data_IF_608150059616
#
_entry.id   IF_608150059616
#
_cell.length_a   1.000
_cell.length_b   1.000
_cell.length_c   1.000
_cell.angle_alpha   90.00
_cell.angle_beta   90.00
_cell.angle_gamma   90.00
#
_symmetry.space_group_name_H-M   'P 1'
#
loop_
_entity.id
_entity.type
_entity.pdbx_description
1 polymer ?
#
# COMPACT_ATOMS: atom_id res chain seq x y z
N UNK A 1 -36.28 -39.91 47.53
CA UNK A 1 -35.60 -39.41 46.38
C UNK A 1 -36.85 -38.62 45.86
N UNK A 2 -37.26 -37.42 46.32
CA UNK A 2 -38.39 -36.40 45.21
C UNK A 2 -37.78 -36.49 44.06
N UNK A 3 -38.69 -35.57 43.05
CA UNK A 3 -39.60 -34.85 43.77
C UNK A 3 -40.51 -34.65 42.27
N UNK A 4 -41.63 -33.80 43.04
CA UNK A 4 -42.99 -33.06 42.67
C UNK A 4 -43.05 -32.18 41.11
N UNK A 5 -44.58 -32.18 41.37
CA UNK A 5 -45.18 -32.36 39.54
C UNK A 5 -45.01 -30.34 38.98
N UNK A 6 -45.51 -30.63 37.77
CA UNK A 6 -45.46 -29.41 37.12
C UNK A 6 -46.81 -28.64 37.32
N UNK A 7 -46.09 -27.00 36.93
CA UNK A 7 -47.28 -26.18 36.52
C UNK A 7 -46.79 -25.28 35.12
N UNK A 8 -47.91 -25.53 33.88
CA UNK A 8 -47.70 -24.61 32.93
C UNK A 8 -48.38 -23.06 32.95
N UNK A 9 -47.98 -22.42 33.14
CA UNK A 9 -48.73 -21.36 32.05
C UNK A 9 -48.05 -20.05 31.55
N UNK A 10 -48.61 -20.25 29.53
CA UNK A 10 -47.99 -19.14 28.97
C UNK A 10 -48.87 -18.12 29.04
N UNK A 11 -48.30 -16.84 28.49
CA UNK A 11 -48.94 -15.66 27.48
C UNK A 11 -48.39 -14.50 26.83
N UNK A 12 -47.81 -14.38 25.53
CA UNK A 12 -48.13 -12.84 24.61
C UNK A 12 -46.77 -12.23 24.65
N UNK A 13 -46.00 -12.07 23.70
CA UNK A 13 -45.45 -10.69 23.54
C UNK A 13 -44.90 -9.79 24.45
N UNK A 14 -44.07 -9.13 24.03
CA UNK A 14 -43.73 -8.41 23.02
C UNK A 14 -42.05 -7.86 22.46
N UNK A 15 -41.85 -7.76 21.24
CA UNK A 15 -41.12 -6.75 20.29
C UNK A 15 -40.28 -6.08 20.97
N UNK A 16 -39.10 -6.18 22.03
CA UNK A 16 -38.20 -4.50 21.89
C UNK A 16 -37.17 -4.53 21.21
N UNK A 17 -36.73 -3.36 20.19
CA UNK A 17 -36.04 -2.77 18.94
C UNK A 17 -34.92 -2.04 19.95
N UNK A 18 -33.76 -2.65 20.13
CA UNK A 18 -32.88 -2.04 20.91
C UNK A 18 -31.88 -1.09 18.94
N UNK A 19 -32.68 -0.01 18.91
CA UNK A 19 -32.02 0.93 18.33
C UNK A 19 -30.89 1.90 19.34
N UNK A 20 -29.67 2.21 18.55
CA UNK A 20 -28.67 3.42 19.38
C UNK A 20 -28.05 3.34 20.14
N UNK A 21 -27.68 2.52 20.72
CA UNK A 21 -26.01 3.07 21.69
C UNK A 21 -25.55 4.30 21.09
N UNK A 22 -25.63 5.35 22.04
CA UNK A 22 -25.09 6.69 21.45
C UNK A 22 -23.57 6.51 21.11
N UNK A 23 -22.66 6.70 20.45
CA UNK A 23 -21.83 7.08 20.60
C UNK A 23 -21.10 7.89 21.09
N UNK A 24 -19.93 7.47 22.28
CA UNK A 24 -19.30 8.70 23.06
C UNK A 24 -18.35 9.55 22.22
N UNK A 25 -18.95 10.57 22.35
CA UNK A 25 -18.03 11.94 21.53
C UNK A 25 -16.84 12.37 21.93
N UNK A 26 -15.65 12.07 21.59
CA UNK A 26 -14.61 12.50 21.90
C UNK A 26 -14.48 14.01 21.86
N UNK A 27 -14.15 14.92 23.38
CA UNK A 27 -14.37 16.60 23.10
C UNK A 27 -13.16 17.23 22.52
N UNK A 28 -13.89 18.11 21.93
CA UNK A 28 -12.61 19.22 20.93
C UNK A 28 -12.45 20.56 21.44
N UNK A 29 -11.18 20.19 22.03
CA UNK A 29 -10.54 21.77 22.47
C UNK A 29 -9.47 21.26 23.15
N UNK A 30 -7.97 21.00 22.40
CA UNK A 30 -7.50 21.58 23.20
C UNK A 30 -5.88 21.04 21.99
N UNK A 31 -5.93 21.97 21.17
CA UNK A 31 -4.68 22.28 20.30
C UNK A 31 -4.83 23.41 19.67
N UNK A 32 -4.47 24.13 20.73
CA UNK A 32 -3.94 25.65 20.94
C UNK A 32 -3.20 26.10 22.02
N UNK A 33 -2.25 26.94 21.77
CA UNK A 33 -1.20 27.39 22.31
C UNK A 33 0.43 26.73 22.31
N UNK A 34 0.87 26.45 21.55
CA UNK A 34 2.51 26.10 22.18
C UNK A 34 2.97 27.90 20.96
N UNK A 35 3.85 27.93 21.81
CA UNK A 35 4.67 29.39 21.60
C UNK A 35 5.60 29.40 20.80
N UNK A 36 5.47 29.95 18.93
CA UNK A 36 6.47 29.77 17.78
C UNK A 36 7.56 30.65 18.47
N UNK A 37 8.69 30.43 18.78
CA UNK A 37 10.06 31.84 18.81
C UNK A 37 10.68 31.64 17.94
N UNK A 38 11.06 32.51 17.06
CA UNK A 38 11.58 33.33 16.07
C UNK A 38 12.58 33.70 15.99
N UNK A 39 14.32 32.92 15.23
CA UNK A 39 15.05 33.79 15.48
C UNK A 39 15.04 34.48 13.79
N UNK A 40 14.76 36.00 13.72
CA UNK A 40 15.76 36.51 12.53
C UNK A 40 15.91 36.46 11.28
N UNK A 41 15.43 37.92 10.71
CA UNK A 41 14.65 38.26 9.37
C UNK A 41 16.28 38.21 9.01
N UNK A 42 16.57 38.35 7.58
CA UNK A 42 17.49 38.32 6.15
C UNK A 42 17.22 38.57 5.26
N UNK A 43 16.60 39.56 4.75
CA UNK A 43 16.47 40.04 3.45
C UNK A 43 16.04 39.35 2.50
N UNK A 44 14.32 40.34 1.78
CA UNK A 44 14.05 39.45 0.48
C UNK A 44 14.43 40.47 -0.89
N UNK A 45 14.54 39.61 -1.84
CA UNK A 45 14.58 39.44 -2.97
C UNK A 45 13.70 38.73 -3.72
N UNK A 46 12.83 39.44 -4.30
CA UNK A 46 11.68 39.50 -5.46
C UNK A 46 11.37 38.13 -5.91
N UNK A 47 10.50 37.56 -6.09
CA UNK A 47 10.16 36.22 -6.83
C UNK A 47 10.01 36.80 -8.63
N UNK A 48 10.02 36.54 -9.58
CA UNK A 48 9.49 36.28 -10.84
C UNK A 48 8.68 35.30 -11.07
N UNK A 49 7.45 35.04 -10.79
CA UNK A 49 6.48 34.88 -11.65
C UNK A 49 6.83 33.76 -13.12
N UNK A 50 6.41 32.65 -13.60
CA UNK A 50 6.24 32.28 -14.71
C UNK A 50 7.23 31.35 -15.19
N UNK A 51 6.90 30.13 -15.64
CA UNK A 51 6.93 28.89 -16.64
C UNK A 51 8.53 28.58 -17.17
N UNK A 52 8.99 27.30 -16.54
CA UNK A 52 9.34 26.36 -17.47
C UNK A 52 9.51 24.71 -16.82
N UNK A 53 8.39 23.97 -17.28
CA UNK A 53 8.24 22.58 -17.16
C UNK A 53 9.34 22.17 -17.89
N UNK A 54 10.60 22.00 -18.17
CA UNK A 54 11.08 21.45 -18.78
C UNK A 54 12.92 21.09 -18.17
N UNK A 55 12.96 19.85 -17.19
CA UNK A 55 13.90 19.79 -16.59
C UNK A 55 14.03 18.16 -16.65
N UNK A 56 14.17 17.89 -17.68
CA UNK A 56 14.94 16.68 -18.76
C UNK A 56 16.68 17.34 -19.01
N UNK A 57 17.69 16.60 -17.85
CA UNK A 57 18.99 16.25 -18.48
C UNK A 57 19.84 16.63 -17.42
N UNK A 58 20.57 15.62 -16.69
CA UNK A 58 21.58 16.13 -15.93
C UNK A 58 22.17 14.59 -16.20
N UNK A 59 22.80 14.32 -17.12
CA UNK A 59 23.59 13.38 -17.54
C UNK A 59 25.36 13.49 -17.11
N UNK A 60 25.39 13.34 -15.66
CA UNK A 60 27.20 13.57 -15.82
C UNK A 60 28.00 12.45 -16.58
N UNK A 61 28.85 12.46 -17.38
CA UNK A 61 29.29 11.88 -18.21
C UNK A 61 30.90 11.40 -17.55
N UNK A 62 30.62 10.18 -17.05
CA UNK A 62 32.03 9.18 -16.31
C UNK A 62 31.80 8.08 -17.36
N UNK A 63 33.14 8.10 -18.43
CA UNK A 63 33.36 7.04 -18.90
C UNK A 63 33.74 5.47 -18.00
N UNK A 64 33.61 4.59 -18.59
CA UNK A 64 33.54 2.74 -18.25
C UNK A 64 32.47 2.28 -17.63
N UNK A 65 32.05 1.42 -19.14
CA UNK A 65 31.13 -0.08 -18.88
C UNK A 65 29.65 0.34 -19.41
N UNK A 66 29.39 0.33 -20.53
CA UNK A 66 27.72 0.18 -20.48
C UNK A 66 26.79 -0.32 -19.13
N UNK A 67 25.86 0.88 -18.49
CA UNK A 67 25.24 -0.07 -17.43
C UNK A 67 23.63 0.17 -18.33
N UNK A 68 23.87 -1.42 -18.81
CA UNK A 68 22.62 -1.52 -19.02
C UNK A 68 21.99 -1.43 -17.79
N UNK A 69 20.89 0.02 -17.36
CA UNK A 69 19.83 0.30 -16.79
C UNK A 69 18.78 -0.88 -17.04
N UNK A 70 19.01 -2.14 -16.22
CA UNK A 70 17.94 -3.00 -16.62
C UNK A 70 16.56 -2.65 -15.88
N UNK A 71 15.38 -2.37 -16.61
CA UNK A 71 14.10 -1.74 -16.67
C UNK A 71 13.48 -2.88 -15.37
N UNK A 72 13.19 -2.34 -14.61
CA UNK A 72 12.72 -2.94 -12.99
C UNK A 72 11.34 -3.25 -13.73
N UNK A 73 10.60 -2.46 -14.88
CA UNK A 73 9.18 -2.94 -15.37
C UNK A 73 9.21 -2.79 -16.67
N UNK A 74 7.89 -3.73 -17.48
CA UNK A 74 7.81 -4.12 -18.72
C UNK A 74 6.30 -3.28 -18.89
N UNK A 75 5.91 -3.56 -20.08
CA UNK A 75 4.79 -3.08 -20.49
C UNK A 75 3.70 -4.35 -20.37
N UNK A 76 2.75 -4.04 -19.27
CA UNK A 76 1.44 -5.21 -19.93
C UNK A 76 0.04 -4.26 -20.70
N UNK A 77 -0.13 -5.34 -21.13
CA UNK A 77 -0.98 -4.87 -22.57
C UNK A 77 -2.31 -4.76 -21.73
N UNK A 78 -2.87 -4.89 -20.84
CA UNK A 78 -4.24 -4.73 -19.96
C UNK A 78 -3.70 -4.00 -19.12
N UNK A 79 -2.81 -3.94 -17.96
CA UNK A 79 -2.53 -3.23 -16.85
C UNK A 79 -1.77 -2.30 -16.79
N UNK A 80 -1.22 -2.13 -18.09
CA UNK A 80 -0.19 -0.82 -18.41
C UNK A 80 1.36 -1.32 -18.17
N UNK A 81 1.69 -1.13 -17.03
CA UNK A 81 2.72 -2.02 -16.43
C UNK A 81 2.70 -2.72 -15.34
N UNK A 82 3.99 -3.70 -15.47
CA UNK A 82 4.16 -5.44 -14.64
C UNK A 82 5.79 -5.22 -13.96
N UNK A 83 5.93 -5.70 -13.09
CA UNK A 83 7.49 -6.15 -12.89
C UNK A 83 8.03 -6.90 -14.06
N UNK A 84 9.38 -6.88 -14.21
CA UNK A 84 9.57 -7.62 -15.00
C UNK A 84 10.24 -9.03 -13.84
N UNK A 85 9.85 -9.99 -14.83
CA UNK A 85 10.01 -11.32 -13.47
C UNK A 85 11.62 -11.54 -13.49
N UNK A 86 11.83 -12.32 -12.16
CA UNK A 86 13.08 -12.47 -11.88
C UNK A 86 14.45 -11.71 -12.00
N UNK A 87 13.75 -9.93 -12.27
CA UNK A 87 14.76 -9.10 -12.35
C UNK A 87 15.49 -9.26 -10.90
N UNK A 88 16.57 -8.39 -10.85
CA UNK A 88 17.59 -8.02 -9.44
C UNK A 88 18.07 -6.59 -9.95
N UNK A 89 18.02 -5.84 -9.22
CA UNK A 89 18.82 -4.57 -9.76
C UNK A 89 18.80 -3.53 -8.60
N UNK A 90 19.88 -2.94 -8.39
CA UNK A 90 20.51 -1.61 -7.82
C UNK A 90 19.77 -0.89 -8.21
N UNK A 91 19.04 0.36 -7.42
CA UNK A 91 18.87 1.50 -7.99
C UNK A 91 18.71 2.49 -6.90
N UNK A 92 19.55 4.13 -7.72
CA UNK A 92 20.01 5.01 -6.64
C UNK A 92 18.39 5.52 -5.66
N UNK A 93 19.00 5.98 -4.76
CA UNK A 93 17.72 6.75 -3.41
C UNK A 93 17.61 8.12 -4.16
N UNK A 94 17.07 9.04 -4.31
CA UNK A 94 16.93 10.52 -4.12
C UNK A 94 17.58 11.18 -3.19
N UNK A 95 17.84 10.81 -1.97
CA UNK A 95 18.52 11.36 -0.64
C UNK A 95 20.00 10.87 -0.66
N UNK A 96 20.42 10.04 -1.39
CA UNK A 96 21.71 9.41 -1.87
C UNK A 96 21.70 8.12 -1.20
N UNK A 97 23.01 7.16 -2.14
CA UNK A 97 23.23 5.65 -1.91
C UNK A 97 21.94 4.96 -2.93
N UNK A 98 21.69 3.49 -2.39
CA UNK A 98 21.26 2.71 -3.12
C UNK A 98 20.37 1.98 -2.50
N UNK A 99 19.44 1.32 -3.34
CA UNK A 99 18.17 0.16 -2.55
C UNK A 99 18.41 -1.27 -3.52
N UNK A 100 17.82 -1.87 -3.52
CA UNK A 100 18.36 -3.37 -4.19
C UNK A 100 16.53 -3.59 -4.50
N UNK A 101 16.24 -3.50 -5.60
CA UNK A 101 14.72 -4.63 -5.78
C UNK A 101 14.93 -5.73 -6.45
N UNK A 102 14.41 -7.03 -5.99
CA UNK A 102 14.12 -8.08 -6.60
C UNK A 102 12.90 -8.49 -6.54
N UNK A 103 12.34 -9.15 -7.89
CA UNK A 103 11.55 -9.37 -8.29
C UNK A 103 11.35 -10.76 -8.60
N UNK A 104 10.52 -11.66 -8.13
CA UNK A 104 10.36 -13.51 -8.20
C UNK A 104 10.18 -13.76 -9.74
N UNK A 105 9.66 -15.14 -9.62
CA UNK A 105 9.86 -15.77 -11.26
C UNK A 105 8.27 -15.39 -11.44
N UNK A 106 7.07 -15.01 -10.14
CA UNK A 106 6.08 -14.26 -10.77
C UNK A 106 5.93 -12.99 -10.88
N UNK A 107 7.13 -12.39 -11.27
CA UNK A 107 6.50 -10.96 -11.22
C UNK A 107 5.98 -10.38 -10.06
N UNK A 108 5.81 -10.45 -9.07
CA UNK A 108 5.75 -10.25 -7.75
C UNK A 108 7.13 -9.87 -6.92
N UNK A 109 7.18 -8.33 -6.85
CA UNK A 109 8.51 -7.51 -6.23
C UNK A 109 8.63 -8.72 -4.85
N UNK A 110 9.71 -9.20 -4.27
CA UNK A 110 9.70 -9.98 -3.37
C UNK A 110 11.21 -10.72 -3.46
N UNK A 111 11.48 -11.07 -1.85
CA UNK A 111 12.71 -12.08 -1.99
C UNK A 111 12.13 -14.19 -2.01
N UNK A 112 11.34 -13.83 -2.02
CA UNK A 112 10.35 -15.07 -2.29
C UNK A 112 9.41 -15.53 -3.24
N UNK A 113 9.16 -17.08 -3.26
CA UNK A 113 8.36 -17.41 -4.34
C UNK A 113 7.05 -17.49 -3.48
N UNK A 114 5.57 -17.54 -4.14
CA UNK A 114 4.36 -17.61 -3.50
C UNK A 114 3.64 -18.59 -4.28
N UNK A 115 2.88 -19.64 -3.27
CA UNK A 115 1.94 -20.54 -4.12
C UNK A 115 1.09 -19.84 -4.54
N UNK A 116 0.64 -20.37 -5.43
CA UNK A 116 -1.11 -20.24 -5.78
C UNK A 116 -1.92 -20.56 -4.74
N UNK A 117 -2.04 -22.02 -4.25
CA UNK A 117 -2.93 -22.44 -3.33
C UNK A 117 -2.10 -21.81 -2.17
N UNK A 118 -2.95 -21.81 -0.65
CA UNK A 118 -2.78 -21.28 0.66
C UNK A 118 -1.78 -22.25 1.35
N UNK A 119 -0.68 -22.22 2.05
CA UNK A 119 -0.61 -23.57 2.99
C UNK A 119 -0.86 -23.33 4.51
N UNK A 120 -1.61 -24.75 4.01
CA UNK A 120 -2.23 -24.92 5.82
C UNK A 120 -1.75 -24.25 6.93
N UNK A 121 -2.52 -23.51 7.44
CA UNK A 121 -2.33 -22.46 9.05
C UNK A 121 -1.91 -21.24 8.38
N UNK A 122 -1.53 -21.18 7.51
CA UNK A 122 -1.16 -19.34 7.06
C UNK A 122 -2.62 -18.80 6.71
N UNK A 123 -2.45 -17.27 6.59
CA UNK A 123 -3.19 -16.50 7.02
C UNK A 123 -2.58 -15.80 5.26
N UNK A 124 -3.52 -15.43 4.66
CA UNK A 124 -2.65 -14.86 3.70
C UNK A 124 -3.42 -13.42 3.30
N UNK A 125 -2.57 -12.24 2.70
CA UNK A 125 -3.19 -11.02 2.69
C UNK A 125 -2.75 -10.82 0.85
N UNK A 126 -3.64 -10.31 0.44
CA UNK A 126 -3.02 -9.71 -1.15
C UNK A 126 -3.34 -8.11 -1.05
N UNK A 127 -2.08 -7.38 -1.31
CA UNK A 127 -2.28 -5.96 -1.53
C UNK A 127 -1.81 -5.23 -2.68
N UNK A 128 -3.35 -4.33 -3.39
CA UNK A 128 -2.87 -3.44 -4.33
C UNK A 128 -2.98 -2.33 -3.59
N UNK A 129 -1.99 -1.32 -4.31
CA UNK A 129 -2.05 -0.32 -4.33
C UNK A 129 -1.02 0.47 -5.53
N UNK A 130 -0.80 1.79 -4.73
CA UNK A 130 0.40 2.64 -5.54
C UNK A 130 2.26 2.82 -5.28
N UNK A 131 2.75 3.77 -5.26
CA UNK A 131 4.00 3.72 -4.71
C UNK A 131 4.76 3.78 -3.60
N UNK A 132 4.16 3.96 -2.86
CA UNK A 132 3.84 3.81 -1.25
C UNK A 132 3.79 2.07 -0.96
N UNK A 133 2.44 1.97 -1.33
CA UNK A 133 2.27 0.37 -0.99
C UNK A 133 2.85 -0.62 -1.72
N UNK A 134 3.83 -0.08 -2.66
CA UNK A 134 5.12 -1.10 -3.43
C UNK A 134 6.48 -0.63 -2.88
N UNK A 135 6.37 0.40 -1.72
CA UNK A 135 7.88 0.44 -0.81
C UNK A 135 8.97 1.36 -2.18
N UNK A 136 8.00 2.40 -2.44
CA UNK A 136 9.64 3.00 -3.31
C UNK A 136 10.64 3.28 -2.70
N UNK A 137 11.73 3.19 -3.06
CA UNK A 137 13.02 3.57 -2.85
C UNK A 137 13.60 2.64 -1.56
N UNK A 138 12.72 1.74 -1.15
CA UNK A 138 13.49 0.46 -0.25
C UNK A 138 13.84 -0.46 -0.57
N UNK A 139 14.63 -0.85 0.10
CA UNK A 139 14.51 -2.52 -0.15
C UNK A 139 13.61 -3.32 0.33
N UNK A 140 12.98 -4.77 -0.79
CA UNK A 140 12.28 -5.18 -0.38
C UNK A 140 11.76 -5.68 1.54
N UNK A 141 13.23 -5.58 1.90
CA UNK A 141 12.96 -6.47 3.56
C UNK A 141 12.46 -5.12 4.10
N UNK A 142 12.44 -3.57 3.84
CA UNK A 142 11.85 -2.51 4.42
C UNK A 142 10.78 -2.33 4.15
N UNK A 143 10.04 -2.90 2.87
CA UNK A 143 8.62 -2.73 2.89
C UNK A 143 7.76 -2.98 3.98
N UNK A 144 6.55 -2.83 3.75
CA UNK A 144 5.75 -2.86 4.95
C UNK A 144 5.14 -4.36 4.76
N UNK A 145 5.00 -5.34 3.43
CA UNK A 145 4.59 -5.82 3.42
C UNK A 145 5.95 -7.40 4.20
N UNK A 146 6.82 -6.76 3.75
CA UNK A 146 8.17 -7.86 4.31
C UNK A 146 7.94 -7.73 6.08
N UNK A 147 7.81 -6.80 6.08
CA UNK A 147 7.81 -6.55 7.85
C UNK A 147 6.70 -6.90 9.04
N UNK A 148 5.75 -6.91 7.69
CA UNK A 148 4.32 -8.05 8.73
C UNK A 148 4.54 -9.40 8.50
N UNK A 149 5.40 -9.82 6.94
CA UNK A 149 5.80 -11.62 6.99
C UNK A 149 6.66 -11.97 8.15
N UNK A 150 7.88 -10.89 8.39
CA UNK A 150 9.10 -10.91 9.38
C UNK A 150 8.47 -11.20 10.74
N UNK A 151 7.58 -10.44 11.21
CA UNK A 151 6.76 -10.53 12.42
C UNK A 151 6.27 -11.47 12.87
N UNK A 152 5.37 -12.11 11.97
CA UNK A 152 4.23 -12.83 11.96
C UNK A 152 4.70 -13.98 10.58
N UNK A 153 5.07 -15.46 11.31
CA UNK A 153 5.45 -16.07 10.65
C UNK A 153 3.97 -16.99 9.98
N UNK A 154 3.25 -17.35 10.47
CA UNK A 154 1.78 -18.03 9.84
C UNK A 154 1.12 -16.58 8.76
N UNK A 155 2.10 -15.71 8.78
CA UNK A 155 1.29 -14.71 7.80
C UNK A 155 1.85 -14.75 6.55
N UNK A 156 1.58 -14.81 5.35
CA UNK A 156 1.62 -14.09 4.03
C UNK A 156 1.35 -13.07 2.78
N UNK A 157 2.36 -11.71 2.88
CA UNK A 157 1.59 -10.58 2.21
C UNK A 157 1.93 -10.61 1.03
N UNK A 158 1.54 -10.75 -0.07
CA UNK A 158 1.77 -11.04 -1.76
C UNK A 158 0.91 -9.31 -2.30
N UNK A 159 1.91 -8.82 -2.00
CA UNK A 159 2.32 -7.61 -2.49
C UNK A 159 2.13 -7.58 -3.96
N UNK A 160 1.16 -6.93 -4.69
CA UNK A 160 0.93 -6.69 -6.33
C UNK A 160 1.11 -5.07 -6.69
N UNK A 161 1.31 -4.13 -5.35
CA UNK A 161 1.35 -2.73 -5.62
C UNK A 161 2.38 -2.39 -6.74
N UNK A 162 2.10 -1.41 -7.44
CA UNK A 162 3.01 -1.18 -8.98
C UNK A 162 2.91 0.34 -8.60
N UNK A 163 4.34 0.94 -8.60
CA UNK A 163 4.81 2.51 -8.78
C UNK A 163 4.40 3.39 -9.96
N UNK A 164 3.63 4.29 -9.58
CA UNK A 164 2.85 5.30 -10.41
C UNK A 164 1.35 4.22 -11.18
N UNK A 165 1.07 3.42 -10.36
CA UNK A 165 -0.03 2.68 -11.04
C UNK A 165 -1.31 3.84 -10.40
N UNK A 166 -2.44 3.81 -11.66
CA UNK A 166 -3.60 4.49 -11.24
C UNK A 166 -4.95 3.57 -10.37
N UNK A 167 -5.83 3.99 -10.14
CA UNK A 167 -6.90 3.27 -9.30
C UNK A 167 -7.26 2.61 -10.24
N UNK A 168 -7.76 2.42 -11.96
CA UNK A 168 -7.96 1.87 -12.63
C UNK A 168 -7.07 0.25 -13.55
N UNK A 169 -5.76 0.46 -13.26
CA UNK A 169 -4.31 -0.37 -13.34
C UNK A 169 -4.91 -0.98 -12.12
N UNK A 170 -4.69 -0.64 -10.83
CA UNK A 170 -5.06 -1.44 -9.60
C UNK A 170 -6.24 -2.14 -9.58
N UNK A 171 -7.38 -1.94 -10.69
CA UNK A 171 -8.79 -2.35 -10.50
C UNK A 171 -8.47 -3.82 -11.50
N UNK A 172 -7.97 -3.32 -12.53
CA UNK A 172 -7.48 -4.77 -13.52
C UNK A 172 -6.44 -5.21 -13.24
N UNK A 173 -5.81 -5.46 -12.70
CA UNK A 173 -4.75 -6.13 -12.25
C UNK A 173 -5.33 -7.17 -10.84
N UNK A 174 -6.03 -6.33 -10.02
CA UNK A 174 -6.98 -6.73 -9.43
C UNK A 174 -7.66 -8.00 -9.81
N UNK A 175 -8.89 -7.84 -10.81
CA UNK A 175 -9.08 -8.87 -11.30
C UNK A 175 -8.94 -10.04 -12.00
N UNK A 176 -7.30 -9.71 -12.70
CA UNK A 176 -6.61 -10.72 -13.09
C UNK A 176 -6.06 -11.32 -11.89
N UNK A 177 -5.64 -11.28 -10.74
CA UNK A 177 -5.10 -11.79 -9.59
C UNK A 177 -6.34 -12.69 -8.68
N UNK A 178 -7.07 -11.86 -8.47
CA UNK A 178 -7.71 -12.62 -7.54
C UNK A 178 -8.91 -13.58 -7.71
N UNK A 179 -8.76 -14.28 -8.44
CA UNK A 179 -9.32 -15.79 -8.69
C UNK A 179 -8.04 -16.67 -9.08
N UNK A 180 -6.65 -16.17 -9.13
CA UNK A 180 -5.45 -17.31 -9.19
C UNK A 180 -5.00 -17.43 -7.87
N UNK A 181 -4.56 -16.22 -6.97
CA UNK A 181 -4.57 -16.62 -5.93
C UNK A 181 -5.39 -16.81 -4.70
N UNK A 182 -5.59 -18.35 -3.64
CA UNK A 182 -5.91 -17.88 -2.61
C UNK A 182 -5.95 -17.27 -1.29
N UNK A 183 -6.99 -16.51 -0.44
CA UNK A 183 -6.73 -15.61 0.13
C UNK A 183 -7.63 -15.59 1.16
N UNK A 184 -7.06 -14.98 2.69
CA UNK A 184 -8.07 -14.34 3.46
C UNK A 184 -8.66 -13.01 3.39
N UNK A 185 -7.85 -12.00 3.20
CA UNK A 185 -7.75 -10.98 3.00
C UNK A 185 -7.32 -10.09 2.07
N UNK A 186 -8.04 -8.88 1.26
CA UNK A 186 -7.77 -8.30 0.32
C UNK A 186 -7.66 -6.49 0.92
N UNK A 187 -6.33 -5.74 0.59
CA UNK A 187 -6.28 -4.61 0.94
C UNK A 187 -5.74 -3.30 -0.33
N UNK A 188 -6.64 -2.36 -0.46
CA UNK A 188 -6.14 -1.99 -1.83
C UNK A 188 -5.53 -0.47 -0.56
N UNK A 189 -5.11 -0.25 -1.15
CA UNK A 189 -4.27 1.21 -0.97
C UNK A 189 -4.27 2.15 -2.03
N UNK A 190 -5.13 3.04 -2.31
CA UNK A 190 -5.35 4.35 -3.16
C UNK A 190 -4.69 4.72 -2.85
N UNK A 191 -4.21 5.76 -3.67
CA UNK A 191 -3.38 6.80 -3.59
C UNK A 191 -4.28 8.04 -3.00
N UNK A 192 -4.19 8.92 -2.27
CA UNK A 192 -4.78 9.81 -1.81
C UNK A 192 -5.32 10.95 -2.81
N UNK A 193 -3.98 11.22 -3.95
CA UNK A 193 -4.29 12.47 -4.60
C UNK A 193 -5.16 12.06 -5.90
N UNK A 194 -5.48 10.74 -6.04
CA UNK A 194 -6.40 9.95 -6.57
C UNK A 194 -7.52 9.98 -6.80
N UNK A 195 -7.59 9.82 -5.40
CA UNK A 195 -9.34 10.28 -4.77
C UNK A 195 -9.65 11.40 -5.49
N UNK A 196 -9.23 12.43 -5.21
CA UNK A 196 -9.85 13.95 -5.53
C UNK A 196 -10.14 14.13 -7.22
N UNK A 197 -8.90 13.11 -8.33
CA UNK A 197 -9.50 13.35 -9.10
C UNK A 197 -10.24 12.17 -10.00
N UNK A 198 -11.22 11.63 -9.09
CA UNK A 198 -12.72 10.80 -8.93
C UNK A 198 -13.77 11.54 -8.80
N UNK A 199 -13.37 12.35 -7.67
CA UNK A 199 -14.25 13.57 -7.73
C UNK A 199 -14.57 14.89 -7.77
N UNK A 200 -13.66 15.01 -8.83
CA UNK A 200 -14.08 16.76 -9.24
C UNK A 200 -14.74 16.10 -10.89
N UNK A 201 -15.74 15.89 -10.52
CA UNK A 201 -16.78 16.58 -11.79
C UNK A 201 -17.31 17.94 -11.82
#
# INVERSE_FOLDING_TARGET
MDPQPQEQNGTGAFLENEAMRPAVRAPQSEIDNAPLTSPAQGRADRVPDDANLDGEKQIAENEAGSRVVRMVSRHHPRIGTEFEPGVRVTRPRPDGGTFVVQVNSAGIRSNREYTLQKPPGVYRILVFGDSQAAGCYQCNEHRFSDLIEERNRDIEVINFSIPGSGTDQQLLLFEEVIGKYEHDLLIVFPYLNNIYRNFSS
#
